data_IF_009308011642
#
_entry.id   IF_009308011642
#
_cell.length_a   1.000
_cell.length_b   1.000
_cell.length_c   1.000
_cell.angle_alpha   90.00
_cell.angle_beta   90.00
_cell.angle_gamma   90.00
#
_symmetry.space_group_name_H-M   'P 1'
#
loop_
_entity.id
_entity.type
_entity.pdbx_description
1 polymer ?
#
# COMPACT_ATOMS: atom_id res chain seq x y z
N UNK A 1 -9.71 -54.76 -16.20
CA UNK A 1 -9.09 -53.78 -16.73
C UNK A 1 -8.76 -53.32 -15.16
N UNK A 2 -7.60 -54.08 -14.44
CA UNK A 2 -6.99 -53.29 -13.32
C UNK A 2 -6.15 -51.91 -13.89
N UNK A 3 -6.77 -51.08 -13.01
CA UNK A 3 -5.84 -49.59 -13.34
C UNK A 3 -5.07 -50.11 -11.63
N UNK A 4 -3.59 -50.22 -12.01
CA UNK A 4 -2.75 -49.87 -11.27
C UNK A 4 -2.30 -48.14 -11.01
N UNK A 5 -2.74 -48.07 -9.75
CA UNK A 5 -2.10 -46.81 -9.41
C UNK A 5 -0.84 -46.72 -8.46
N UNK A 6 -0.43 -46.46 -9.23
CA UNK A 6 1.29 -46.12 -8.96
C UNK A 6 1.19 -44.76 -7.88
N UNK A 7 1.35 -45.04 -6.85
CA UNK A 7 1.82 -44.13 -5.24
C UNK A 7 3.10 -43.72 -5.36
N UNK A 8 3.46 -42.44 -6.71
CA UNK A 8 4.13 -41.97 -6.86
C UNK A 8 4.48 -41.00 -5.12
N UNK A 9 5.16 -41.94 -3.72
CA UNK A 9 5.12 -41.22 -2.89
C UNK A 9 6.20 -40.12 -3.11
N UNK A 10 6.04 -39.09 -3.19
CA UNK A 10 6.86 -37.87 -2.91
C UNK A 10 7.35 -38.34 -1.61
N UNK A 11 8.86 -38.35 -2.00
CA UNK A 11 9.44 -38.52 -0.79
C UNK A 11 10.29 -37.36 0.07
N UNK A 12 9.44 -36.86 0.93
CA UNK A 12 9.45 -35.55 1.47
C UNK A 12 10.75 -36.16 2.31
N UNK A 13 11.85 -35.37 2.44
CA UNK A 13 13.37 -35.70 3.06
C UNK A 13 12.98 -35.95 4.58
N UNK A 14 13.33 -36.26 5.40
CA UNK A 14 13.72 -36.03 6.94
C UNK A 14 13.20 -34.62 6.83
N UNK A 15 12.28 -34.42 8.57
CA UNK A 15 12.09 -32.91 8.99
C UNK A 15 13.15 -32.34 9.21
N UNK A 16 14.17 -32.96 9.64
CA UNK A 16 15.37 -32.37 10.18
C UNK A 16 16.05 -31.68 8.56
N UNK A 17 16.04 -32.48 7.53
CA UNK A 17 16.57 -32.28 5.98
C UNK A 17 15.87 -30.59 5.76
N UNK A 18 14.68 -30.83 5.86
CA UNK A 18 14.04 -29.62 5.51
C UNK A 18 13.92 -28.26 6.22
N UNK A 19 14.03 -28.62 7.24
CA UNK A 19 14.56 -27.88 8.44
C UNK A 19 16.02 -26.64 8.11
N UNK A 20 16.74 -28.04 8.02
CA UNK A 20 18.42 -27.34 7.55
C UNK A 20 18.51 -26.61 6.44
N UNK A 21 17.62 -26.82 5.28
CA UNK A 21 17.87 -26.51 3.84
C UNK A 21 16.95 -24.83 3.87
N UNK A 22 15.70 -24.87 5.13
CA UNK A 22 15.01 -23.68 5.34
C UNK A 22 16.21 -22.85 6.04
N UNK A 23 17.14 -23.65 6.99
CA UNK A 23 18.01 -22.70 7.73
C UNK A 23 18.83 -21.99 6.83
N UNK A 24 19.27 -22.53 5.63
CA UNK A 24 20.84 -22.31 5.08
C UNK A 24 20.43 -21.31 4.07
N UNK A 25 19.04 -21.68 3.82
CA UNK A 25 18.27 -20.68 2.91
C UNK A 25 17.70 -19.28 3.81
N UNK A 26 18.26 -19.00 4.10
CA UNK A 26 18.30 -17.67 4.96
C UNK A 26 17.36 -16.27 3.94
N UNK A 27 16.27 -16.14 3.62
CA UNK A 27 16.48 -14.97 2.87
C UNK A 27 17.25 -14.09 3.21
N UNK A 28 17.88 -13.51 2.83
CA UNK A 28 18.55 -12.33 2.58
C UNK A 28 18.18 -11.16 2.67
N UNK A 29 17.32 -10.28 3.43
CA UNK A 29 16.70 -9.37 3.67
C UNK A 29 17.39 -7.98 2.47
N UNK A 30 16.66 -8.03 1.80
CA UNK A 30 16.93 -6.96 0.73
C UNK A 30 16.09 -5.61 1.60
N UNK A 31 16.63 -4.53 1.60
CA UNK A 31 15.89 -3.31 1.72
C UNK A 31 15.00 -2.99 0.03
N UNK A 32 13.78 -2.84 -0.08
CA UNK A 32 13.01 -2.52 -0.60
C UNK A 32 13.26 -0.74 -1.20
N UNK A 33 14.20 -0.67 -2.27
CA UNK A 33 14.17 1.03 -3.16
C UNK A 33 12.83 1.52 -2.47
N UNK A 34 13.08 2.69 -3.41
CA UNK A 34 11.81 3.61 -4.10
C UNK A 34 11.53 2.65 -5.06
N UNK A 35 10.34 2.75 -5.41
CA UNK A 35 9.57 2.16 -6.87
C UNK A 35 8.39 2.11 -6.51
N UNK A 36 7.74 1.25 -7.54
CA UNK A 36 6.18 0.78 -7.60
C UNK A 36 6.50 -0.45 -7.50
N UNK A 37 5.69 -0.93 -6.68
CA UNK A 37 5.11 -2.07 -5.96
C UNK A 37 4.21 -2.78 -6.04
N UNK A 38 3.49 -4.12 -6.38
CA UNK A 38 2.60 -4.92 -6.42
C UNK A 38 2.78 -5.28 -4.95
N UNK A 39 1.57 -5.60 -4.12
CA UNK A 39 2.12 -6.00 -2.96
C UNK A 39 0.88 -6.69 -2.11
N UNK A 40 1.00 -7.66 -1.10
CA UNK A 40 -0.30 -7.99 -0.48
C UNK A 40 0.22 -7.81 1.09
N UNK A 41 -0.96 -7.66 1.86
CA UNK A 41 -0.83 -6.60 2.60
C UNK A 41 -1.09 -7.66 3.81
N UNK A 42 0.30 -7.68 4.32
CA UNK A 42 -0.18 -9.37 5.53
C UNK A 42 -0.56 -8.66 6.69
N UNK A 43 -1.14 -9.96 8.29
CA UNK A 43 -1.42 -9.47 8.94
C UNK A 43 -0.84 -8.20 10.16
N UNK A 44 -1.43 -7.83 10.64
CA UNK A 44 -0.38 -6.87 11.53
C UNK A 44 0.28 -7.33 12.71
N UNK A 45 1.48 -7.21 12.82
CA UNK A 45 2.21 -7.84 14.06
C UNK A 45 1.97 -7.36 14.88
N UNK A 46 1.15 -8.49 15.90
CA UNK A 46 0.65 -8.04 17.16
C UNK A 46 1.45 -7.30 18.37
N UNK A 47 2.64 -7.99 18.42
CA UNK A 47 3.70 -6.71 19.36
C UNK A 47 3.47 -5.29 19.14
N UNK A 48 3.67 -4.82 20.71
CA UNK A 48 4.08 -3.61 20.53
C UNK A 48 5.55 -3.15 20.29
N UNK A 49 5.67 -2.38 19.52
CA UNK A 49 7.01 -1.39 19.46
C UNK A 49 6.84 -0.11 19.78
N UNK A 50 8.17 0.55 20.33
CA UNK A 50 8.36 1.76 20.51
C UNK A 50 9.74 2.16 19.80
N UNK A 51 9.55 3.67 19.43
CA UNK A 51 10.55 4.59 18.57
C UNK A 51 11.86 4.30 20.32
N UNK A 52 12.94 4.96 19.70
CA UNK A 52 14.15 5.08 20.53
C UNK A 52 13.90 6.00 21.39
N UNK A 53 13.28 7.27 21.19
CA UNK A 53 13.15 8.17 21.94
C UNK A 53 11.99 8.48 23.15
N UNK A 54 10.72 7.22 22.69
CA UNK A 54 9.83 6.64 23.71
C UNK A 54 10.57 5.39 25.08
N UNK A 55 11.72 5.62 24.73
CA UNK A 55 12.48 4.32 25.48
C UNK A 55 13.58 5.08 26.89
N UNK A 56 13.36 4.67 27.83
CA UNK A 56 14.57 5.26 28.77
C UNK A 56 16.03 4.44 28.39
N UNK A 57 17.10 5.86 28.42
CA UNK A 57 17.98 5.78 28.13
C UNK A 57 18.20 6.24 26.74
N UNK A 58 16.72 6.24 25.36
CA UNK A 58 16.63 6.62 24.74
C UNK A 58 17.67 5.59 23.44
N UNK A 59 17.35 4.37 23.86
CA UNK A 59 18.03 3.48 22.91
C UNK A 59 17.33 1.97 23.10
N UNK A 60 17.15 1.55 21.68
CA UNK A 60 16.44 0.11 21.62
C UNK A 60 15.66 -0.88 22.54
N UNK A 61 16.59 -0.81 23.65
CA UNK A 61 16.72 -1.96 24.61
C UNK A 61 15.69 -1.87 25.87
N UNK A 62 15.91 0.00 25.75
CA UNK A 62 15.21 0.86 27.01
C UNK A 62 13.95 0.40 27.37
N UNK A 63 13.89 0.17 28.59
CA UNK A 63 12.08 0.08 28.78
C UNK A 63 11.14 1.43 28.15
N UNK A 64 9.65 0.95 27.80
CA UNK A 64 9.23 2.12 27.19
C UNK A 64 8.76 3.04 28.05
N UNK A 65 8.61 4.44 28.01
CA UNK A 65 8.61 5.26 28.98
C UNK A 65 7.09 5.42 29.23
N UNK A 66 6.85 6.15 30.24
CA UNK A 66 4.92 5.96 30.66
C UNK A 66 4.21 6.35 29.73
N UNK A 67 4.69 7.51 28.94
CA UNK A 67 3.49 8.20 28.31
C UNK A 67 4.21 7.66 26.55
N UNK A 68 4.92 6.78 26.65
CA UNK A 68 5.39 6.11 24.85
C UNK A 68 4.56 5.80 23.94
N UNK A 69 4.46 6.35 22.80
CA UNK A 69 3.54 6.40 21.83
C UNK A 69 3.84 4.81 21.04
N UNK A 70 2.52 4.10 21.38
CA UNK A 70 2.83 2.46 20.53
C UNK A 70 2.73 2.68 19.41
N UNK A 71 3.52 1.87 18.13
CA UNK A 71 3.69 1.77 17.11
C UNK A 71 3.66 -0.01 16.87
N UNK A 72 2.77 -0.30 15.78
CA UNK A 72 2.22 -1.23 15.27
C UNK A 72 2.64 -1.64 13.78
N UNK A 73 3.58 -2.43 13.41
CA UNK A 73 3.99 -2.68 11.86
C UNK A 73 3.11 -3.61 11.20
N UNK A 74 2.83 -2.96 10.19
CA UNK A 74 1.78 -3.92 9.33
C UNK A 74 3.20 -4.24 8.14
N UNK A 75 3.48 -5.77 7.88
CA UNK A 75 3.98 -5.96 6.64
C UNK A 75 3.52 -5.99 5.50
N UNK A 76 4.08 -5.24 4.34
CA UNK A 76 3.43 -5.51 2.80
C UNK A 76 4.29 -6.20 2.31
N UNK A 77 4.33 -7.50 1.51
CA UNK A 77 5.29 -8.13 0.83
C UNK A 77 5.13 -8.29 -0.71
N UNK A 78 5.94 -8.22 -1.47
CA UNK A 78 6.19 -8.02 -2.81
C UNK A 78 5.85 -9.11 -3.83
N UNK A 79 4.79 -9.13 -4.40
CA UNK A 79 4.46 -9.89 -5.36
C UNK A 79 4.94 -9.93 -7.18
N UNK A 80 5.57 -8.83 -7.50
CA UNK A 80 6.06 -8.45 -8.79
C UNK A 80 7.37 -9.98 -8.14
N UNK A 81 7.48 -10.43 -9.82
CA UNK A 81 8.59 -11.15 -10.11
C UNK A 81 9.58 -10.26 -9.78
N UNK A 82 10.80 -10.91 -9.61
CA UNK A 82 12.69 -9.81 -9.65
C UNK A 82 13.15 -10.74 -8.55
N UNK A 83 13.79 -9.36 -8.47
CA UNK A 83 15.11 -9.16 -6.93
C UNK A 83 14.34 -9.15 -5.79
N UNK A 84 13.17 -8.36 -5.65
CA UNK A 84 12.66 -8.17 -4.38
C UNK A 84 11.33 -8.99 -4.35
N UNK A 85 11.29 -10.18 -5.17
CA UNK A 85 9.88 -11.44 -4.56
C UNK A 85 10.28 -11.70 -3.34
N UNK A 86 8.68 -11.44 -2.51
CA UNK A 86 8.15 -12.40 -1.22
C UNK A 86 9.65 -11.32 0.25
N UNK A 87 10.16 -10.34 -0.38
CA UNK A 87 10.65 -9.29 0.35
C UNK A 87 9.24 -8.50 1.25
N UNK A 88 9.72 -8.22 2.52
CA UNK A 88 8.52 -7.72 3.11
C UNK A 88 9.05 -6.27 3.15
N UNK A 89 7.89 -4.79 3.51
CA UNK A 89 8.22 -3.41 3.70
C UNK A 89 7.30 -3.49 5.20
N UNK A 90 8.00 -2.96 6.04
CA UNK A 90 7.10 -3.33 7.68
C UNK A 90 6.89 -1.62 7.08
N UNK A 91 5.57 -1.03 7.32
CA UNK A 91 4.89 0.01 7.35
C UNK A 91 4.61 0.53 9.17
N UNK A 92 4.92 0.92 9.50
CA UNK A 92 4.67 1.80 11.02
C UNK A 92 2.96 2.60 11.03
N UNK A 93 2.56 2.03 11.93
CA UNK A 93 1.23 2.77 11.70
C UNK A 93 1.37 2.82 13.96
N UNK A 94 0.86 4.41 14.38
CA UNK A 94 1.12 4.37 15.20
C UNK A 94 -0.61 4.50 16.19
N UNK A 95 -0.52 4.09 17.26
CA UNK A 95 -2.13 4.01 17.82
C UNK A 95 -2.03 5.84 18.66
N UNK A 96 -3.31 5.88 19.07
CA UNK A 96 -3.61 7.20 19.89
C UNK A 96 -2.56 7.31 20.86
N UNK A 97 -2.07 8.79 20.84
CA UNK A 97 -1.21 8.98 22.22
C UNK A 97 -2.33 9.33 23.40
N UNK A 98 -1.61 9.06 24.24
CA UNK A 98 -1.89 9.27 26.06
C UNK A 98 -1.80 10.33 26.01
N UNK A 99 -0.99 11.50 25.45
CA UNK A 99 -0.56 12.59 25.97
C UNK A 99 -1.10 13.27 24.60
N UNK A 100 -2.30 13.68 24.10
CA UNK A 100 -2.67 14.56 22.79
C UNK A 100 -1.63 15.98 22.62
N UNK A 101 -1.56 16.49 23.70
CA UNK A 101 -0.57 18.07 23.97
C UNK A 101 0.48 17.22 23.21
N UNK A 102 1.47 16.15 23.62
CA UNK A 102 2.42 15.96 22.91
C UNK A 102 2.56 16.38 20.98
N UNK A 103 3.30 17.39 20.63
CA UNK A 103 2.84 17.74 19.54
C UNK A 103 4.02 16.69 18.71
N UNK A 104 4.96 15.92 18.87
CA UNK A 104 5.56 14.73 18.33
C UNK A 104 4.95 13.75 18.13
N UNK A 105 4.28 13.40 18.99
CA UNK A 105 2.84 12.15 19.08
C UNK A 105 1.80 12.29 18.80
N UNK A 106 1.94 13.44 18.60
CA UNK A 106 0.62 14.00 17.50
C UNK A 106 0.60 13.72 16.18
N UNK A 107 2.09 14.14 15.96
CA UNK A 107 2.38 14.12 14.48
C UNK A 107 2.79 12.37 13.89
N UNK A 108 3.49 11.84 14.47
CA UNK A 108 3.41 10.65 14.14
C UNK A 108 2.41 9.12 14.14
N UNK A 109 1.63 9.80 15.21
CA UNK A 109 -0.25 9.06 15.02
C UNK A 109 -1.26 10.09 13.78
N UNK A 110 -0.89 11.09 13.36
CA UNK A 110 -1.39 11.50 12.36
C UNK A 110 -0.92 10.72 10.98
N UNK A 111 0.59 10.72 10.66
CA UNK A 111 1.23 10.51 9.68
C UNK A 111 0.87 8.64 9.86
N UNK A 112 0.81 7.85 10.99
CA UNK A 112 -0.07 6.68 10.65
C UNK A 112 -1.37 6.69 10.43
N UNK A 113 -2.18 7.31 11.17
CA UNK A 113 -3.66 7.59 10.38
C UNK A 113 -3.89 7.42 8.60
N UNK A 114 -2.97 8.58 7.93
CA UNK A 114 -2.23 9.19 6.82
C UNK A 114 -2.29 7.38 5.96
N UNK A 115 -1.60 7.00 6.42
CA UNK A 115 -0.92 5.59 5.76
C UNK A 115 -2.18 4.37 5.62
N UNK A 116 -2.61 4.16 6.51
CA UNK A 116 -3.96 3.58 7.47
C UNK A 116 -5.00 3.84 6.18
N UNK A 117 -5.18 5.02 6.08
CA UNK A 117 -6.21 5.54 4.52
C UNK A 117 -5.76 5.73 3.36
N UNK A 118 -4.84 5.47 3.30
CA UNK A 118 -4.31 5.38 1.81
C UNK A 118 -4.23 3.85 1.35
N UNK A 119 -3.57 2.80 2.23
CA UNK A 119 -4.36 0.92 2.11
C UNK A 119 -5.78 0.44 2.08
N UNK A 120 -6.46 1.52 2.82
CA UNK A 120 -7.76 1.49 2.87
C UNK A 120 -8.55 1.77 1.63
N UNK A 121 -8.25 2.83 1.43
CA UNK A 121 -9.25 3.23 0.50
C UNK A 121 -8.58 2.35 -1.01
N UNK A 122 -7.20 2.09 -1.14
CA UNK A 122 -6.46 1.38 -2.04
C UNK A 122 -6.88 -0.14 -1.92
N UNK A 123 -7.70 -0.67 -0.79
CA UNK A 123 -8.35 -1.82 -0.66
C UNK A 123 -9.95 -1.59 -0.75
N UNK A 124 -10.44 -0.57 -1.76
CA UNK A 124 -11.91 -0.51 -1.53
C UNK A 124 -12.83 -0.36 -0.54
N UNK A 125 -12.20 0.14 0.94
CA UNK A 125 -12.55 0.25 2.09
C UNK A 125 -13.02 2.27 2.70
N UNK A 126 -14.27 2.20 3.13
CA UNK A 126 -14.49 3.30 3.75
C UNK A 126 -14.58 3.90 4.85
N UNK A 127 -13.77 2.72 5.49
CA UNK A 127 -13.62 3.15 7.15
C UNK A 127 -12.42 2.20 7.37
N UNK A 128 -11.96 2.01 7.83
CA UNK A 128 -11.06 0.89 8.96
C UNK A 128 -11.78 1.15 10.66
N UNK A 129 -12.01 0.32 11.02
CA UNK A 129 -12.25 -0.75 12.66
C UNK A 129 -11.12 -1.08 13.17
N UNK A 130 -10.65 -2.12 12.53
CA UNK A 130 -8.87 -3.00 12.78
C UNK A 130 -7.91 -2.70 11.83
N UNK A 131 -6.95 -2.40 11.95
CA UNK A 131 -5.76 -2.58 11.19
C UNK A 131 -5.29 -3.79 10.62
N UNK A 132 -6.16 -5.07 11.12
CA UNK A 132 -6.13 -6.20 9.75
C UNK A 132 -7.23 -6.21 9.19
N UNK A 133 -7.90 -5.00 8.62
CA UNK A 133 -9.03 -4.56 7.67
C UNK A 133 -8.70 -4.89 6.27
N UNK A 134 -7.35 -4.56 6.33
CA UNK A 134 -6.77 -4.55 4.70
C UNK A 134 -6.02 -6.20 4.51
N UNK A 135 -5.79 -6.64 5.79
CA UNK A 135 -5.03 -7.91 5.89
C UNK A 135 -5.68 -8.71 4.45
N UNK A 136 -4.45 -9.69 3.74
CA UNK A 136 -4.50 -10.69 2.36
C UNK A 136 -5.43 -9.92 1.32
N UNK A 137 -5.64 -8.45 1.54
CA UNK A 137 -5.63 -7.48 -0.17
C UNK A 137 -4.58 -7.21 -0.76
N UNK A 138 -4.64 -7.12 -1.83
CA UNK A 138 -3.55 -7.03 -3.01
C UNK A 138 -3.61 -5.25 -2.86
N UNK A 139 -2.58 -4.47 -2.92
CA UNK A 139 -2.75 -3.10 -3.68
C UNK A 139 -1.34 -2.94 -4.44
N UNK A 140 -1.82 -1.98 -5.19
CA UNK A 140 0.17 -1.33 -6.04
C UNK A 140 -0.36 -0.23 -4.96
N UNK A 141 1.64 0.15 -4.38
CA UNK A 141 2.34 0.79 -3.68
C UNK A 141 3.06 1.98 -4.56
N UNK A 142 3.34 2.52 -3.98
CA UNK A 142 4.70 3.73 -4.35
C UNK A 142 5.35 4.02 -3.05
N UNK A 143 6.62 3.31 -3.10
CA UNK A 143 7.21 4.28 -2.54
C UNK A 143 8.43 4.98 -2.74
N UNK A 144 8.76 5.94 -1.83
CA UNK A 144 10.12 7.20 -2.18
C UNK A 144 10.61 7.48 -1.42
N UNK A 145 11.77 7.76 -1.83
CA UNK A 145 12.92 8.00 -0.87
C UNK A 145 12.84 9.36 -0.32
N UNK A 146 13.43 9.55 1.21
CA UNK A 146 13.17 10.85 1.88
C UNK A 146 14.63 11.97 1.52
N UNK A 147 14.30 12.80 0.97
CA UNK A 147 15.48 14.21 0.40
C UNK A 147 16.72 13.63 1.61
N UNK A 148 15.87 13.56 2.53
CA UNK A 148 17.31 13.87 3.67
C UNK A 148 17.50 12.79 4.54
N UNK A 149 17.34 11.58 4.05
CA UNK A 149 17.40 10.66 4.37
C UNK A 149 17.46 9.17 4.26
N UNK A 150 18.13 8.03 3.83
CA UNK A 150 17.86 7.00 3.68
C UNK A 150 16.40 6.25 3.49
N UNK A 151 15.90 6.90 4.62
CA UNK A 151 14.32 6.38 4.62
C UNK A 151 13.67 5.82 3.50
N UNK A 152 12.85 4.98 3.28
CA UNK A 152 12.12 4.84 1.96
C UNK A 152 10.77 4.76 2.23
N UNK A 153 9.88 5.91 2.37
CA UNK A 153 8.48 5.68 3.18
C UNK A 153 7.68 5.55 1.87
N UNK A 154 6.44 5.09 2.24
CA UNK A 154 4.94 4.97 1.52
C UNK A 154 4.24 6.00 1.37
N UNK A 155 4.42 6.49 -0.02
CA UNK A 155 3.49 7.74 -0.08
C UNK A 155 2.00 7.49 -1.27
N UNK A 156 1.82 6.83 -1.62
CA UNK A 156 0.36 6.61 -2.27
C UNK A 156 0.20 4.56 -2.06
N UNK A 157 -1.04 4.46 -2.36
CA UNK A 157 -1.28 3.12 -2.36
C UNK A 157 -2.87 3.37 -3.55
N UNK A 158 -2.66 2.45 -4.41
CA UNK A 158 -3.98 2.45 -5.30
C UNK A 158 -4.02 0.78 -5.27
N UNK A 159 -5.37 0.13 -5.97
CA UNK A 159 -6.25 -0.95 -5.80
C UNK A 159 -5.62 -1.29 -6.69
N UNK A 160 -5.05 -2.86 -6.53
CA UNK A 160 -4.45 -4.08 -7.31
C UNK A 160 -5.08 -4.47 -8.39
N UNK A 161 -4.72 -4.12 -9.96
CA UNK A 161 -5.33 -4.96 -10.77
C UNK A 161 -6.15 -4.08 -11.79
N UNK A 162 -6.76 -3.10 -11.52
CA UNK A 162 -7.68 -2.78 -12.90
C UNK A 162 -7.63 -1.35 -12.73
N UNK A 163 -6.00 -1.23 -13.98
CA UNK A 163 -5.90 -0.23 -14.90
C UNK A 163 -7.14 -0.46 -15.88
N UNK A 164 -8.65 -0.48 -15.34
CA UNK A 164 -9.28 0.40 -16.68
C UNK A 164 -8.59 1.00 -17.05
N UNK A 165 -8.02 1.14 -18.51
CA UNK A 165 -7.35 2.67 -19.06
C UNK A 165 -8.41 3.47 -18.85
N UNK A 166 -8.88 4.57 -18.44
CA UNK A 166 -9.57 5.60 -18.27
C UNK A 166 -9.07 5.74 -19.97
N UNK A 167 -10.18 5.29 -20.45
CA UNK A 167 -10.14 6.27 -21.76
C UNK A 167 -9.89 7.60 -22.05
N UNK A 168 -9.14 8.44 -22.79
CA UNK A 168 -9.11 9.43 -22.11
C UNK A 168 -10.45 10.16 -22.28
N UNK A 169 -11.24 11.18 -21.68
CA UNK A 169 -12.00 11.41 -21.89
C UNK A 169 -12.07 12.11 -23.28
N UNK A 170 -12.37 12.26 -24.51
CA UNK A 170 -12.52 13.02 -25.40
C UNK A 170 -12.95 14.36 -25.10
N UNK A 171 -12.40 15.23 -25.62
CA UNK A 171 -12.42 16.65 -24.87
C UNK A 171 -13.25 16.93 -25.69
N UNK A 172 -14.41 17.60 -24.80
CA UNK A 172 -15.74 17.93 -25.97
C UNK A 172 -15.82 18.72 -27.16
N UNK A 173 -15.68 18.25 -28.56
CA UNK A 173 -15.32 18.41 -29.62
C UNK A 173 -16.03 20.21 -29.66
N UNK A 174 -15.79 21.36 -29.67
CA UNK A 174 -16.19 22.79 -29.97
C UNK A 174 -16.98 22.59 -30.68
N UNK A 175 -18.60 23.06 -29.91
CA UNK A 175 -19.81 23.05 -30.49
C UNK A 175 -19.92 24.39 -31.76
N UNK A 176 -19.76 23.80 -33.21
CA UNK A 176 -19.29 24.53 -34.17
C UNK A 176 -20.65 25.49 -34.20
N UNK A 177 -20.38 27.06 -33.36
CA UNK A 177 -21.31 27.95 -33.54
C UNK A 177 -22.34 28.09 -34.86
N UNK A 178 -23.61 27.81 -35.47
CA UNK A 178 -24.57 27.87 -35.87
C UNK A 178 -24.65 29.10 -36.62
N UNK A 179 -24.36 29.11 -37.79
CA UNK A 179 -23.75 30.34 -39.00
C UNK A 179 -25.08 31.36 -38.84
N UNK A 180 -25.07 32.20 -38.95
CA UNK A 180 -26.67 33.38 -38.89
C UNK A 180 -26.70 33.30 -40.48
N UNK A 181 -28.20 32.82 -40.82
CA UNK A 181 -28.46 33.04 -42.31
C UNK A 181 -29.01 34.02 -42.17
N UNK A 182 -28.31 35.08 -42.96
CA UNK A 182 -28.77 36.04 -43.07
C UNK A 182 -29.88 36.17 -44.07
N UNK A 183 -31.00 37.01 -43.31
CA UNK A 183 -31.81 37.48 -43.62
C UNK A 183 -31.87 38.19 -45.42
N UNK A 184 -31.94 37.73 -46.53
CA UNK A 184 -32.22 38.63 -47.57
C UNK A 184 -33.89 38.72 -47.40
N UNK A 185 -33.97 40.45 -47.61
CA UNK A 185 -35.14 40.38 -47.49
C UNK A 185 -35.94 40.56 -49.00
N UNK A 186 -36.75 39.59 -49.32
CA UNK A 186 -37.20 39.56 -50.55
C UNK A 186 -38.57 40.73 -50.11
N UNK A 187 -38.36 42.02 -51.27
CA UNK A 187 -39.02 42.93 -51.78
C UNK A 187 -40.29 42.11 -52.90
N UNK A 188 -41.67 41.89 -52.24
CA UNK A 188 -42.37 41.80 -53.46
C UNK A 188 -42.70 43.66 -54.26
N UNK A 189 -42.95 43.60 -54.70
CA UNK A 189 -43.94 44.13 -55.46
C UNK A 189 -45.05 43.64 -56.09
N UNK A 190 -46.09 43.73 -55.62
CA UNK A 190 -47.36 43.12 -56.41
C UNK A 190 -47.77 44.75 -56.40
N UNK A 191 -48.37 44.78 -58.28
CA UNK A 191 -48.64 45.50 -59.06
C UNK A 191 -50.34 45.19 -58.97
N UNK A 192 -51.51 46.10 -58.59
CA UNK A 192 -52.96 45.62 -58.80
C UNK A 192 -53.38 44.52 -58.03
#
# INVERSE_FOLDING_TARGET
MQYEVTDTAYAVGSVDEVLSEESQNSFERKDIPEGIYNMQICDVIEKDFYDKTDRAGGTKEGDPLPNAIIKKLIPLEVLDEGEYVAQRKLISVYMPPQDLENKTHRAKYNMGKRRMSMLAKACGLDTVEDLNDCSGKFVKVTFKQDEDSDFVNLVGAEPFGLTLKKEPKSEPTPEEKPKEVSEQTIKDDIPF
#
